data_IF_087881278860
#
_entry.id   IF_087881278860
#
_cell.length_a   1.000
_cell.length_b   1.000
_cell.length_c   1.000
_cell.angle_alpha   90.00
_cell.angle_beta   90.00
_cell.angle_gamma   90.00
#
_symmetry.space_group_name_H-M   'P 1'
#
loop_
_entity.id
_entity.type
_entity.pdbx_description
1 polymer ?
#
# COMPACT_ATOMS: atom_id res chain seq x y z
N UNK A 1 -11.80 -1.38 4.37
CA UNK A 1 -10.80 -1.06 3.45
C UNK A 1 -9.70 -2.00 3.16
N UNK A 2 -9.05 -2.70 2.19
CA UNK A 2 -8.16 -3.25 1.91
C UNK A 2 -6.55 -2.30 1.93
N UNK A 3 -5.57 -3.45 3.22
CA UNK A 3 -4.56 -2.88 3.85
C UNK A 3 -4.00 -2.13 2.63
N UNK A 4 -3.65 -2.60 1.53
CA UNK A 4 -2.64 -2.29 0.72
C UNK A 4 -3.22 -0.84 -0.16
N UNK A 5 -4.58 -0.74 -0.37
CA UNK A 5 -5.61 0.62 -0.97
C UNK A 5 -5.03 1.68 -0.03
N UNK A 6 -4.81 1.24 0.97
CA UNK A 6 -4.58 2.54 1.91
C UNK A 6 -3.16 2.91 1.87
N UNK A 7 -2.23 1.62 1.49
CA UNK A 7 -0.74 2.31 1.66
C UNK A 7 -0.87 2.87 0.08
N UNK A 8 -1.48 2.45 -1.05
CA UNK A 8 -0.77 2.97 -2.23
C UNK A 8 -1.68 4.92 -2.22
N UNK A 9 -2.72 4.66 -1.19
CA UNK A 9 -3.51 6.22 -1.29
C UNK A 9 -2.60 6.46 -0.49
N UNK A 10 -1.39 6.12 0.55
CA UNK A 10 -0.62 7.75 1.51
C UNK A 10 0.27 7.65 0.41
N UNK A 11 1.00 6.69 -0.09
CA UNK A 11 2.23 6.84 -0.96
C UNK A 11 1.82 7.88 -2.20
N UNK A 12 0.49 8.06 -2.44
CA UNK A 12 0.20 8.98 -3.19
C UNK A 12 -0.04 10.14 -2.64
N UNK A 13 0.13 10.26 -1.26
CA UNK A 13 -0.14 11.35 -0.65
C UNK A 13 -2.01 12.29 -0.45
N UNK A 14 -2.32 11.25 -0.97
CA UNK A 14 -4.33 11.27 -0.59
C UNK A 14 -5.06 11.26 0.79
N UNK A 15 -4.34 10.67 1.91
CA UNK A 15 -4.28 10.36 2.92
C UNK A 15 -2.96 10.43 4.10
N UNK A 16 -2.83 11.15 5.11
CA UNK A 16 -1.87 11.03 6.18
C UNK A 16 -1.61 9.81 7.19
N UNK A 17 -0.82 9.42 7.56
CA UNK A 17 -0.62 8.73 8.36
C UNK A 17 -1.28 8.85 9.43
N UNK A 18 -2.00 8.93 9.74
CA UNK A 18 -3.15 9.44 11.47
C UNK A 18 -4.29 8.52 10.82
N UNK A 19 -4.90 8.90 9.27
CA UNK A 19 -5.88 8.20 8.54
C UNK A 19 -5.20 7.05 8.52
N UNK A 20 -4.22 6.71 7.83
CA UNK A 20 -3.82 4.93 7.96
C UNK A 20 -3.94 4.26 9.15
N UNK A 21 -3.64 5.08 10.07
CA UNK A 21 -3.84 3.89 11.27
C UNK A 21 -5.30 3.90 11.96
N UNK A 22 -5.86 4.47 11.83
CA UNK A 22 -7.23 4.44 11.91
C UNK A 22 -8.00 3.83 10.87
N UNK A 23 -7.76 3.74 9.72
CA UNK A 23 -8.15 2.77 8.58
C UNK A 23 -8.17 1.59 8.97
N UNK A 24 -6.76 1.06 9.15
CA UNK A 24 -6.43 0.16 9.97
C UNK A 24 -5.91 -1.07 10.73
N UNK A 25 -7.00 0.36 11.80
CA UNK A 25 -6.90 -0.10 13.54
C UNK A 25 -5.79 -0.18 14.03
N UNK A 26 -4.84 0.45 13.79
CA UNK A 26 -3.17 0.30 14.31
C UNK A 26 -2.78 1.79 14.76
N UNK A 27 -1.50 1.12 15.54
CA UNK A 27 -0.89 2.65 15.61
C UNK A 27 -0.02 3.67 14.77
N UNK A 28 0.38 4.56 15.09
CA UNK A 28 1.34 5.11 13.46
C UNK A 28 3.00 4.90 13.57
N UNK A 29 3.25 4.09 14.95
CA UNK A 29 4.18 3.69 14.90
C UNK A 29 4.63 1.96 14.21
N UNK A 30 3.28 1.53 14.50
CA UNK A 30 3.21 0.04 13.28
C UNK A 30 3.07 0.45 12.06
N UNK A 31 2.19 1.47 11.79
CA UNK A 31 2.44 1.57 10.06
C UNK A 31 3.93 2.07 9.74
N UNK A 32 4.51 2.93 10.06
CA UNK A 32 5.67 3.50 9.88
C UNK A 32 6.99 2.14 9.77
N UNK A 33 6.80 0.77 10.69
CA UNK A 33 7.42 -0.41 10.56
C UNK A 33 6.69 -0.53 9.61
N UNK A 34 5.59 -1.33 9.16
CA UNK A 34 4.90 -1.21 7.81
C UNK A 34 5.52 -0.80 6.62
N UNK A 35 5.66 0.15 6.99
CA UNK A 35 6.30 1.16 5.62
C UNK A 35 7.40 0.33 5.74
N UNK A 36 8.68 0.48 6.08
CA UNK A 36 9.74 -0.15 6.06
C UNK A 36 9.57 -1.31 5.66
N UNK A 37 8.73 -2.56 5.73
CA UNK A 37 8.66 -3.64 4.64
C UNK A 37 8.46 -3.49 3.35
N UNK A 38 9.72 -4.41 2.78
CA UNK A 38 9.87 -3.92 1.32
C UNK A 38 9.39 -4.54 0.52
N UNK A 39 8.10 -5.74 1.22
CA UNK A 39 7.46 -6.31 0.51
C UNK A 39 5.75 -6.39 0.73
N UNK A 40 5.63 -5.44 1.25
CA UNK A 40 4.24 -4.24 1.35
C UNK A 40 4.37 -2.99 0.53
N UNK A 41 5.45 -2.63 0.29
CA UNK A 41 5.86 -1.66 -0.86
C UNK A 41 5.48 -2.05 -2.15
N UNK A 42 5.58 -2.93 -2.35
CA UNK A 42 5.00 -3.81 -3.74
C UNK A 42 3.44 -3.28 -3.95
N UNK A 43 3.25 -2.19 -4.91
CA UNK A 43 2.22 -1.68 -5.61
C UNK A 43 1.72 -3.42 -5.81
N UNK A 44 0.40 -3.74 -5.59
CA UNK A 44 -0.33 -4.63 -6.09
C UNK A 44 -1.19 -4.47 -7.32
N UNK A 45 -1.12 -3.37 -7.88
CA UNK A 45 -1.53 -3.12 -9.19
C UNK A 45 -0.13 -3.64 -10.04
N UNK A 46 0.90 -3.89 -10.24
CA UNK A 46 1.68 -4.58 -10.93
C UNK A 46 1.73 -6.14 -10.99
N UNK A 47 0.04 -6.11 -11.42
CA UNK A 47 -0.61 -7.22 -12.26
C UNK A 47 -1.90 -6.76 -12.76
N UNK A 48 -1.94 -7.01 -13.98
CA UNK A 48 -1.44 -8.12 -15.34
C UNK A 48 -1.94 -6.98 -15.95
N UNK A 49 -0.73 -6.02 -16.96
CA UNK A 49 -0.98 -5.91 -18.15
C UNK A 49 0.28 -5.39 -18.60
N UNK A 50 1.04 -6.63 -19.34
CA UNK A 50 1.75 -6.53 -20.82
C UNK A 50 2.15 -7.70 -20.69
N UNK A 51 2.17 -8.74 -21.93
CA UNK A 51 2.98 -9.19 -22.94
C UNK A 51 2.93 -10.84 -22.44
N UNK A 52 2.02 -11.68 -22.59
CA UNK A 52 2.24 -12.69 -23.55
C UNK A 52 1.35 -12.57 -24.69
N UNK A 53 2.25 -11.66 -25.63
CA UNK A 53 2.35 -11.94 -27.24
C UNK A 53 2.82 -13.64 -27.81
N UNK A 54 2.11 -14.38 -27.94
CA UNK A 54 2.95 -15.60 -28.40
C UNK A 54 2.67 -15.24 -29.84
N UNK A 55 3.97 -15.56 -30.20
CA UNK A 55 3.98 -15.76 -32.04
C UNK A 55 3.76 -16.89 -32.98
#
# INVERSE_FOLDING_TARGET
MDKRKVIAAYKRGFINVQECAQILGIDTAQFSGLMSDPYLSTDPNTRQDKKSVNS
#
